data_IF_040212966307
#
_entry.id   IF_040212966307
#
_cell.length_a   1.000
_cell.length_b   1.000
_cell.length_c   1.000
_cell.angle_alpha   90.00
_cell.angle_beta   90.00
_cell.angle_gamma   90.00
#
_symmetry.space_group_name_H-M   'P 1'
#
loop_
_entity.id
_entity.type
_entity.pdbx_description
1 polymer ?
#
# COMPACT_ATOMS: atom_id res chain seq x y z
N UNK A 1 22.09 -24.13 61.88
CA UNK A 1 22.44 -22.91 60.96
C UNK A 1 22.06 -23.25 58.93
N UNK A 2 20.57 -23.19 58.55
CA UNK A 2 20.38 -23.79 57.62
C UNK A 2 20.57 -22.08 56.21
N UNK A 3 21.39 -22.47 55.34
CA UNK A 3 21.72 -21.26 53.99
C UNK A 3 20.43 -21.68 53.46
N UNK A 4 19.63 -20.78 53.32
CA UNK A 4 18.47 -20.82 51.91
C UNK A 4 19.33 -19.77 50.75
N UNK A 5 19.84 -20.72 49.71
CA UNK A 5 19.32 -19.72 48.38
C UNK A 5 18.53 -19.05 47.88
N UNK A 6 18.60 -18.10 47.73
CA UNK A 6 17.57 -17.53 47.12
C UNK A 6 18.05 -17.44 45.90
N UNK A 7 17.41 -18.64 45.04
CA UNK A 7 17.54 -18.69 43.42
C UNK A 7 16.34 -17.55 42.14
N UNK A 8 17.36 -16.50 42.19
CA UNK A 8 16.42 -15.28 41.37
C UNK A 8 16.95 -15.92 40.29
N UNK A 9 15.19 -16.09 39.55
CA UNK A 9 15.32 -16.54 38.30
C UNK A 9 15.17 -15.46 37.65
N UNK A 10 15.66 -15.25 36.54
CA UNK A 10 16.23 -13.76 35.85
C UNK A 10 14.82 -15.00 34.63
N UNK A 11 13.91 -13.83 34.41
CA UNK A 11 12.79 -13.99 33.75
C UNK A 11 13.38 -12.92 32.00
N UNK A 12 13.75 -13.55 31.51
CA UNK A 12 14.51 -13.00 30.26
C UNK A 12 13.22 -13.14 29.19
N UNK A 13 13.06 -11.67 29.45
CA UNK A 13 11.71 -11.69 28.40
C UNK A 13 12.33 -11.65 27.06
N UNK A 14 12.28 -12.56 26.11
CA UNK A 14 12.57 -12.27 24.80
C UNK A 14 11.45 -11.05 24.17
N UNK A 15 12.34 -10.20 23.67
CA UNK A 15 11.71 -9.49 23.16
C UNK A 15 11.72 -10.07 21.86
N UNK A 16 10.42 -9.87 21.30
CA UNK A 16 10.80 -10.77 19.92
C UNK A 16 10.94 -9.50 18.81
N UNK A 17 12.48 -9.50 18.38
CA UNK A 17 12.73 -8.72 17.79
C UNK A 17 11.93 -8.81 16.62
N UNK A 18 11.22 -7.06 16.44
CA UNK A 18 10.82 -6.68 15.25
C UNK A 18 10.90 -6.94 13.82
N UNK A 19 9.73 -8.14 13.23
CA UNK A 19 10.01 -8.86 12.18
C UNK A 19 10.11 -7.63 10.98
N UNK A 20 9.89 -6.21 11.28
CA UNK A 20 10.44 -4.94 10.44
C UNK A 20 10.91 -4.48 10.37
N UNK A 21 12.28 -4.81 11.04
CA UNK A 21 13.55 -4.11 11.84
C UNK A 21 14.40 -3.76 10.59
N UNK A 22 14.66 -2.97 10.03
CA UNK A 22 15.34 -1.60 10.76
C UNK A 22 14.72 -0.88 10.85
N UNK A 23 13.45 -0.70 10.30
CA UNK A 23 12.49 0.32 10.12
C UNK A 23 11.27 0.38 11.57
N UNK A 24 11.18 1.79 11.90
CA UNK A 24 10.15 2.02 12.94
C UNK A 24 9.24 2.38 12.61
N UNK A 25 8.09 1.19 13.13
CA UNK A 25 6.66 1.37 13.32
C UNK A 25 5.87 3.05 13.57
N UNK A 26 5.45 3.41 12.58
CA UNK A 26 4.40 4.60 12.90
C UNK A 26 3.22 4.39 12.41
N UNK A 27 2.57 5.42 13.38
CA UNK A 27 0.99 5.16 13.56
C UNK A 27 0.40 6.19 12.96
N UNK A 28 -0.25 6.57 11.80
CA UNK A 28 -0.79 7.74 10.91
C UNK A 28 -2.62 7.96 11.30
N UNK A 29 -2.97 9.50 11.51
CA UNK A 29 -4.51 9.31 11.37
C UNK A 29 -4.51 9.58 10.58
N UNK A 30 -5.77 8.91 9.52
CA UNK A 30 -6.53 8.97 8.58
C UNK A 30 -7.70 9.57 8.35
N UNK A 31 -8.01 10.69 9.53
CA UNK A 31 -9.18 11.66 9.79
C UNK A 31 -10.60 10.58 9.92
N UNK A 32 -10.34 9.50 11.38
CA UNK A 32 -11.11 8.66 11.91
C UNK A 32 -11.17 7.07 11.63
N UNK A 33 -9.80 6.78 10.72
CA UNK A 33 -8.91 6.00 10.75
C UNK A 33 -7.87 5.80 10.86
N UNK A 34 -7.18 4.53 11.58
CA UNK A 34 -5.50 4.89 12.30
C UNK A 34 -5.17 3.88 10.86
N UNK A 35 -3.86 4.39 10.49
CA UNK A 35 -3.54 3.73 9.56
C UNK A 35 -2.02 3.16 9.90
N UNK A 36 -1.60 2.25 9.68
CA UNK A 36 -0.02 1.60 9.97
C UNK A 36 0.83 1.43 9.30
N UNK A 37 2.16 2.23 9.56
CA UNK A 37 3.07 2.88 8.44
C UNK A 37 4.86 2.23 9.17
N UNK A 38 5.95 2.02 8.45
CA UNK A 38 6.86 1.78 8.80
C UNK A 38 7.92 2.93 8.01
N UNK A 39 8.84 3.49 8.69
CA UNK A 39 9.81 4.15 8.17
C UNK A 39 11.21 4.13 8.49
N UNK A 40 12.16 4.47 7.64
CA UNK A 40 13.49 4.37 8.37
C UNK A 40 14.00 5.80 9.17
N UNK A 41 14.70 5.09 10.20
CA UNK A 41 14.93 5.73 11.65
C UNK A 41 15.67 7.25 11.05
N UNK A 42 16.65 7.08 10.01
CA UNK A 42 17.01 8.45 9.68
C UNK A 42 16.62 9.19 8.83
N UNK A 43 15.31 8.45 8.04
CA UNK A 43 14.46 9.79 6.78
C UNK A 43 14.51 11.37 8.07
N UNK A 44 14.77 12.13 7.34
CA UNK A 44 14.86 13.39 8.47
C UNK A 44 13.68 14.56 7.16
N UNK A 45 14.68 14.30 5.65
CA UNK A 45 14.02 15.32 4.58
C UNK A 45 14.03 14.43 3.11
N UNK A 46 13.29 15.12 2.44
CA UNK A 46 13.30 14.16 1.00
C UNK A 46 12.49 15.24 -0.11
N UNK A 47 13.26 15.74 -1.10
CA UNK A 47 12.50 16.80 -2.19
C UNK A 47 11.07 15.83 -2.42
N UNK A 48 11.25 14.56 -2.94
CA UNK A 48 10.35 13.60 -3.02
C UNK A 48 10.76 12.07 -2.34
N UNK A 49 9.36 11.83 -1.95
CA UNK A 49 8.66 10.79 -1.01
C UNK A 49 8.41 9.59 -1.62
N UNK A 50 9.02 8.68 -1.82
CA UNK A 50 8.76 7.56 -2.17
C UNK A 50 7.53 6.85 -1.10
N UNK A 51 6.57 6.72 -1.17
CA UNK A 51 5.06 6.11 -0.68
C UNK A 51 4.80 4.67 -0.90
N UNK A 52 5.01 3.88 -0.61
CA UNK A 52 4.73 2.79 -0.62
C UNK A 52 3.30 2.19 0.50
N UNK A 53 2.62 1.69 -0.68
CA UNK A 53 0.74 1.30 -0.59
C UNK A 53 0.68 0.05 -0.35
N UNK A 54 0.31 -1.23 0.84
CA UNK A 54 0.23 -2.40 0.43
C UNK A 54 -0.87 -2.67 -0.17
N UNK A 55 -0.81 -4.26 -0.12
CA UNK A 55 -1.97 -4.86 -1.04
C UNK A 55 -2.64 -5.14 0.12
N UNK A 56 -3.80 -6.51 0.15
CA UNK A 56 -4.50 -7.35 0.77
C UNK A 56 -3.60 -8.52 1.74
N UNK A 57 -4.03 -8.32 2.78
CA UNK A 57 -3.44 -9.12 4.06
C UNK A 57 -2.23 -8.41 4.63
N UNK A 58 -1.18 -9.73 5.19
CA UNK A 58 -0.29 -9.32 5.70
C UNK A 58 0.77 -8.35 5.64
N UNK A 59 1.87 -7.33 5.55
CA UNK A 59 2.69 -6.98 5.28
C UNK A 59 3.34 -7.67 4.61
N UNK A 60 4.50 -7.51 3.76
CA UNK A 60 4.97 -8.14 2.55
C UNK A 60 5.45 -7.66 1.68
N UNK A 61 4.95 -8.00 0.63
CA UNK A 61 5.59 -7.41 -0.29
C UNK A 61 6.03 -5.91 -0.84
N UNK A 62 4.93 -4.98 -0.85
CA UNK A 62 5.05 -3.75 -0.71
C UNK A 62 6.01 -3.31 0.34
N UNK A 63 5.95 -3.69 1.60
CA UNK A 63 7.01 -3.14 2.39
C UNK A 63 8.73 -3.80 2.49
N UNK A 64 8.53 -5.04 2.33
CA UNK A 64 10.02 -5.71 1.06
C UNK A 64 10.15 -4.54 0.15
N UNK A 65 10.04 -4.30 -0.92
CA UNK A 65 10.18 -3.11 -1.82
C UNK A 65 10.61 -2.17 -1.53
N UNK A 66 9.84 -1.62 -0.36
CA UNK A 66 10.19 -0.31 0.10
C UNK A 66 11.57 -0.34 0.99
N UNK A 67 12.07 -1.10 1.45
CA UNK A 67 13.09 -1.38 2.51
C UNK A 67 14.32 -1.87 1.51
N UNK A 68 14.09 -2.73 0.32
CA UNK A 68 15.06 -2.57 -0.32
C UNK A 68 15.39 -1.55 -1.38
N UNK A 69 14.57 -0.71 -1.56
CA UNK A 69 14.92 0.74 -2.47
C UNK A 69 15.48 1.19 -1.24
N UNK A 70 15.17 1.57 0.05
CA UNK A 70 15.40 2.21 0.99
C UNK A 70 15.20 3.90 0.16
N UNK A 71 16.34 4.72 0.99
CA UNK A 71 16.67 6.06 0.52
C UNK A 71 15.11 7.14 1.39
N UNK A 72 15.22 7.42 0.16
CA UNK A 72 13.52 8.39 0.57
C UNK A 72 12.50 7.66 0.57
N UNK A 73 12.18 6.41 1.12
CA UNK A 73 11.25 5.38 1.07
C UNK A 73 10.28 5.05 2.40
N UNK A 74 9.56 5.61 2.47
CA UNK A 74 8.31 5.10 3.49
C UNK A 74 7.02 4.43 2.88
N UNK A 75 6.66 3.52 4.06
CA UNK A 75 5.26 2.60 3.92
C UNK A 75 4.17 2.55 4.51
N UNK A 76 3.16 2.44 3.67
CA UNK A 76 2.37 2.65 4.22
C UNK A 76 0.92 1.17 4.51
N UNK A 77 0.23 0.44 5.54
CA UNK A 77 -0.82 -0.28 5.34
C UNK A 77 -2.10 0.61 5.11
N UNK A 78 -2.96 -0.19 4.66
CA UNK A 78 -4.48 0.76 4.55
C UNK A 78 -5.52 0.82 5.44
N UNK A 79 -6.58 1.68 5.89
CA UNK A 79 -7.21 1.62 7.16
C UNK A 79 -7.80 0.26 7.65
N UNK A 80 -7.58 -0.06 8.71
CA UNK A 80 -7.99 -1.31 9.37
C UNK A 80 -7.08 -2.53 9.30
N UNK A 81 -6.17 -2.22 8.33
CA UNK A 81 -5.48 -3.21 8.25
C UNK A 81 -4.00 -3.07 9.45
N UNK A 82 -3.00 -4.63 9.71
CA UNK A 82 -2.20 -4.32 10.75
C UNK A 82 -2.88 -3.73 11.92
N UNK A 83 -3.71 -3.56 12.69
CA UNK A 83 -4.47 -3.00 13.41
C UNK A 83 -4.28 -4.40 14.36
N UNK A 84 -4.14 -4.33 15.96
CA UNK A 84 -4.20 -4.99 16.53
C UNK A 84 -5.06 -4.53 18.41
N UNK A 85 -5.83 -5.34 18.91
CA UNK A 85 -6.67 -4.85 20.26
C UNK A 85 -7.62 -4.31 19.72
N UNK A 86 -7.96 -3.31 20.54
CA UNK A 86 -9.20 -2.46 20.81
C UNK A 86 -9.42 -1.27 19.50
N UNK A 87 -7.87 -1.01 18.60
CA UNK A 87 -7.89 -0.47 17.25
C UNK A 87 -8.72 -1.35 16.28
N UNK A 88 -9.36 -2.68 16.12
CA UNK A 88 -10.20 -3.05 15.21
C UNK A 88 -11.26 -2.75 15.69
N UNK A 89 -11.54 -2.11 16.87
CA UNK A 89 -13.23 -1.88 17.78
C UNK A 89 -14.11 -0.98 16.53
N UNK A 90 -13.10 -0.33 16.23
CA UNK A 90 -14.04 0.82 14.85
C UNK A 90 -13.55 0.23 13.10
N UNK A 91 -13.31 -0.69 13.08
CA UNK A 91 -13.29 -1.17 11.75
C UNK A 91 -14.28 -2.11 11.26
N UNK A 92 -15.18 -1.63 9.88
CA UNK A 92 -16.30 -2.46 9.75
C UNK A 92 -16.07 -3.95 8.83
N UNK A 93 -16.49 -4.82 8.64
CA UNK A 93 -16.33 -5.95 7.87
C UNK A 93 -16.24 -5.76 6.44
N UNK A 94 -16.77 -4.61 6.12
CA UNK A 94 -16.60 -4.01 4.73
C UNK A 94 -15.74 -3.69 4.14
N UNK A 95 -14.67 -2.57 5.21
CA UNK A 95 -13.37 -2.12 4.65
C UNK A 95 -12.29 -3.68 3.99
N UNK A 96 -13.02 -4.82 4.67
CA UNK A 96 -11.54 -5.81 4.33
C UNK A 96 -12.42 -6.68 2.78
N UNK A 97 -13.86 -6.35 1.96
CA UNK A 97 -15.15 -7.21 1.58
C UNK A 97 -15.07 -5.80 0.71
N UNK A 98 -16.16 -5.87 0.66
CA UNK A 98 -17.18 -4.89 -1.13
C UNK A 98 -16.58 -3.20 -0.95
N UNK A 99 -16.17 -2.52 0.40
CA UNK A 99 -15.93 -1.48 0.72
C UNK A 99 -14.19 -0.91 0.68
N UNK A 100 -13.38 -2.24 0.14
CA UNK A 100 -11.71 -1.93 0.69
C UNK A 100 -11.01 -1.10 0.06
N UNK A 101 -11.61 -0.16 -1.00
CA UNK A 101 -11.34 0.61 -2.04
C UNK A 101 -12.24 1.76 -2.18
N UNK A 102 -13.30 2.02 -0.39
CA UNK A 102 -14.60 3.28 -0.77
C UNK A 102 -13.66 4.94 -0.34
N UNK A 103 -14.79 5.26 -0.92
CA UNK A 103 -14.19 6.77 -1.16
C UNK A 103 -13.64 6.92 0.32
N UNK A 104 -14.13 6.49 1.71
CA UNK A 104 -14.04 6.56 3.20
C UNK A 104 -12.55 6.36 3.21
N UNK A 105 -12.02 4.86 2.52
CA UNK A 105 -10.65 4.82 2.53
C UNK A 105 -9.55 5.24 2.09
N UNK A 106 -9.83 6.09 0.66
CA UNK A 106 -9.08 7.00 -0.53
C UNK A 106 -8.94 7.87 0.51
N UNK A 107 -9.54 8.59 1.11
CA UNK A 107 -9.69 9.94 1.87
C UNK A 107 -8.97 9.60 2.95
N UNK A 108 -9.03 8.85 3.64
CA UNK A 108 -7.93 8.36 4.96
C UNK A 108 -6.33 8.26 4.62
N UNK A 109 -6.22 7.38 3.28
CA UNK A 109 -5.10 7.33 2.79
C UNK A 109 -4.23 8.65 2.59
N UNK A 110 -5.13 9.36 1.75
CA UNK A 110 -4.38 10.69 0.88
C UNK A 110 -4.18 11.66 2.20
N UNK A 111 -5.20 11.58 3.56
CA UNK A 111 -4.58 12.10 4.70
C UNK A 111 -3.37 12.13 5.37
N UNK A 112 -3.06 10.66 5.27
CA UNK A 112 -2.24 9.76 5.75
C UNK A 112 -0.59 10.42 4.72
N UNK A 113 -1.23 10.19 3.59
CA UNK A 113 -0.01 10.99 2.60
C UNK A 113 0.63 11.94 3.00
N UNK A 114 -0.80 13.08 3.15
CA UNK A 114 -0.48 14.23 3.48
C UNK A 114 0.34 14.45 5.01
N UNK A 115 0.15 14.04 5.61
CA UNK A 115 0.72 13.40 6.47
C UNK A 115 2.78 13.16 6.76
N UNK A 116 3.06 12.22 6.20
CA UNK A 116 3.81 12.13 5.96
C UNK A 116 4.92 12.69 4.84
N UNK A 117 4.55 13.48 3.91
CA UNK A 117 4.57 14.49 3.54
C UNK A 117 5.41 15.32 3.98
N UNK A 118 4.43 16.65 4.75
CA UNK A 118 4.72 16.93 5.87
C UNK A 118 5.61 16.99 6.88
N UNK A 119 5.33 15.60 7.31
CA UNK A 119 7.13 14.99 8.26
C UNK A 119 8.23 14.93 7.80
N UNK A 120 8.11 14.75 6.44
CA UNK A 120 9.56 14.48 6.17
C UNK A 120 9.58 15.46 4.63
N UNK A 121 8.88 16.68 4.79
CA UNK A 121 9.40 18.11 4.16
C UNK A 121 9.64 17.98 2.87
N UNK A 122 8.73 16.94 2.25
CA UNK A 122 9.08 16.59 0.50
C UNK A 122 7.85 17.75 -0.43
N UNK A 123 8.78 17.75 -0.82
CA UNK A 123 7.69 19.12 -1.92
C UNK A 123 6.61 18.00 -3.21
N UNK A 124 7.37 17.01 -3.68
CA UNK A 124 6.52 15.90 -4.86
C UNK A 124 6.81 14.16 -3.51
N UNK A 125 5.53 13.73 -4.00
CA UNK A 125 5.34 11.96 -3.65
C UNK A 125 5.58 11.16 -5.02
N UNK A 126 5.98 9.76 -4.66
CA UNK A 126 5.49 8.82 -5.67
C UNK A 126 4.78 7.89 -5.04
N UNK A 127 4.00 7.68 -6.06
CA UNK A 127 2.75 6.41 -5.24
C UNK A 127 3.25 4.97 -5.63
N UNK A 128 3.71 4.30 -4.48
CA UNK A 128 4.33 2.41 -5.71
C UNK A 128 3.19 1.82 -4.78
N UNK A 129 1.77 1.19 -5.48
CA UNK A 129 0.94 0.56 -4.89
C UNK A 129 1.21 -0.90 -5.29
N UNK A 130 1.38 -1.70 -4.38
CA UNK A 130 0.97 -3.31 -4.42
C UNK A 130 -0.33 -3.61 -4.49
N UNK A 131 -0.94 -4.52 -5.79
CA UNK A 131 -1.82 -5.41 -5.65
C UNK A 131 -3.35 -4.29 -5.29
N UNK A 132 -4.02 -4.74 -4.10
CA UNK A 132 -5.14 -3.72 -3.42
C UNK A 132 -4.82 -1.80 -3.56
N UNK A 133 -3.36 -2.56 -2.85
CA UNK A 133 -2.57 -0.98 -2.60
C UNK A 133 -2.36 -0.20 -4.10
N UNK A 134 -2.79 -1.10 -5.33
CA UNK A 134 -2.14 0.23 -6.63
C UNK A 134 -3.59 0.64 -7.14
N UNK A 135 -4.82 -0.06 -6.94
CA UNK A 135 -6.19 0.90 -6.46
C UNK A 135 -6.16 2.44 -5.40
N UNK A 136 -5.68 1.69 -4.68
CA UNK A 136 -6.01 3.01 -3.72
C UNK A 136 -4.94 4.29 -4.12
N UNK A 137 -3.60 3.60 -4.55
CA UNK A 137 -2.62 4.48 -4.91
C UNK A 137 -2.86 5.48 -6.48
N UNK A 138 -3.04 4.81 -7.24
CA UNK A 138 -4.05 5.35 -8.61
C UNK A 138 -5.20 6.61 -8.25
N UNK A 139 -6.11 5.85 -7.57
CA UNK A 139 -7.30 6.90 -7.17
C UNK A 139 -6.76 7.88 -6.24
N UNK A 140 -5.77 7.68 -6.06
CA UNK A 140 -5.50 9.22 -4.17
C UNK A 140 -4.34 10.06 -5.54
N UNK A 141 -3.85 9.37 -6.60
CA UNK A 141 -2.51 9.73 -7.81
C UNK A 141 -3.99 10.98 -8.27
N UNK A 142 -4.93 10.11 -8.53
CA UNK A 142 -6.12 10.96 -9.58
C UNK A 142 -6.71 12.15 -9.22
N UNK A 143 -6.58 12.69 -7.73
CA UNK A 143 -7.31 12.99 -6.66
C UNK A 143 -6.16 14.48 -6.03
N UNK A 144 -4.77 14.34 -6.59
CA UNK A 144 -4.06 14.97 -6.23
C UNK A 144 -3.24 15.71 -7.46
N UNK A 145 -2.31 16.69 -7.13
CA UNK A 145 -1.94 17.28 -8.24
C UNK A 145 0.08 17.45 -7.58
N UNK A 146 0.11 16.57 -6.67
CA UNK A 146 2.06 16.85 -6.25
C UNK A 146 2.16 15.13 -6.19
N UNK A 147 1.64 13.88 -7.09
CA UNK A 147 1.73 13.19 -7.66
C UNK A 147 3.19 13.32 -8.75
N UNK A 148 4.36 13.07 -8.74
CA UNK A 148 5.30 13.00 -9.57
C UNK A 148 5.49 11.67 -9.94
N UNK A 149 4.55 10.62 -9.50
CA UNK A 149 4.84 9.36 -10.81
C UNK A 149 4.10 8.34 -9.59
N UNK A 150 3.51 7.67 -10.49
CA UNK A 150 2.72 6.52 -9.91
C UNK A 150 3.11 5.22 -10.47
N UNK A 151 3.70 4.16 -9.76
CA UNK A 151 4.04 2.59 -10.06
C UNK A 151 3.04 1.79 -9.29
N UNK A 152 2.58 0.77 -9.98
CA UNK A 152 2.04 -0.04 -9.69
C UNK A 152 2.15 -1.84 -9.80
N UNK A 153 2.78 -2.43 -8.82
CA UNK A 153 3.28 -3.50 -8.90
C UNK A 153 1.79 -4.43 -8.63
N UNK A 154 1.83 -5.32 -9.66
CA UNK A 154 0.44 -6.62 -9.59
C UNK A 154 -0.82 -5.47 -9.11
N UNK A 155 -0.86 -4.79 -9.35
CA UNK A 155 -2.12 -3.68 -9.41
C UNK A 155 -3.45 -3.99 -10.18
N UNK A 156 -4.66 -3.87 -9.01
CA UNK A 156 -6.07 -4.39 -8.69
C UNK A 156 -6.68 -3.01 -9.49
N UNK A 157 -5.85 -2.52 -10.85
CA UNK A 157 -6.44 -1.86 -11.35
C UNK A 157 -7.93 -1.40 -12.39
N UNK A 158 -8.55 -2.28 -12.44
CA UNK A 158 -10.13 -2.19 -12.61
C UNK A 158 -10.24 -3.88 -11.87
N UNK A 159 -11.27 -3.44 -10.45
CA UNK A 159 -11.72 -4.36 -9.45
C UNK A 159 -12.85 -5.33 -10.59
N UNK A 160 -13.59 -4.48 -11.13
CA UNK A 160 -14.32 -5.43 -11.76
C UNK A 160 -14.60 -6.46 -12.66
N UNK A 161 -12.91 -6.03 -13.64
CA UNK A 161 -12.71 -7.31 -14.66
C UNK A 161 -12.01 -8.44 -13.44
N UNK A 162 -11.62 -7.54 -12.43
CA UNK A 162 -10.79 -8.41 -11.63
C UNK A 162 -11.99 -9.55 -10.58
N UNK A 163 -12.93 -8.76 -10.31
CA UNK A 163 -14.15 -9.90 -9.82
C UNK A 163 -14.50 -10.90 -10.54
N UNK A 164 -14.90 -10.07 -12.06
CA UNK A 164 -15.38 -11.07 -12.84
C UNK A 164 -14.18 -11.86 -13.72
N UNK A 165 -12.92 -12.13 -13.56
CA UNK A 165 -11.90 -13.25 -13.41
C UNK A 165 -11.93 -14.04 -12.46
N UNK A 166 -11.96 -13.49 -10.94
CA UNK A 166 -11.40 -14.64 -9.69
C UNK A 166 -13.02 -15.51 -9.86
N UNK A 167 -14.43 -14.96 -9.98
CA UNK A 167 -15.65 -15.16 -10.10
C UNK A 167 -15.77 -14.93 -8.21
N UNK A 168 -15.84 -13.81 -8.00
CA UNK A 168 -16.22 -13.78 -6.71
C UNK A 168 -17.06 -12.16 -6.61
N UNK A 169 -17.38 -12.41 -5.53
CA UNK A 169 -18.55 -10.56 -5.40
C UNK A 169 -17.94 -9.42 -6.04
N UNK A 170 -18.69 -8.74 -6.53
CA UNK A 170 -18.43 -7.16 -6.81
C UNK A 170 -18.00 -6.62 -5.67
N UNK A 171 -17.19 -5.59 -5.64
CA UNK A 171 -16.84 -4.23 -4.78
C UNK A 171 -17.91 -3.50 -4.81
N UNK A 172 -18.86 -3.32 -5.04
CA UNK A 172 -19.98 -2.34 -4.82
C UNK A 172 -19.78 -1.42 -3.86
N UNK A 173 -19.08 -1.01 -2.91
CA UNK A 173 -19.01 -0.05 -2.16
C UNK A 173 -17.63 0.72 -1.91
N UNK A 174 -16.63 0.27 -3.41
CA UNK A 174 -15.13 0.72 -3.56
C UNK A 174 -15.14 1.53 -4.73
N UNK A 175 -14.64 2.19 -4.87
CA UNK A 175 -14.10 3.63 -6.07
C UNK A 175 -13.19 2.67 -6.82
N UNK A 176 -13.41 2.80 -8.21
CA UNK A 176 -12.58 2.14 -9.67
C UNK A 176 -11.64 3.07 -10.35
N UNK A 177 -10.47 2.63 -10.36
CA UNK A 177 -9.22 3.23 -11.18
C UNK A 177 -9.75 3.71 -12.12
N UNK A 178 -10.66 2.73 -12.99
CA UNK A 178 -11.07 2.96 -14.73
C UNK A 178 -11.99 4.22 -14.77
N UNK A 179 -12.59 4.91 -13.37
CA UNK A 179 -13.57 5.95 -13.36
C UNK A 179 -12.67 7.11 -13.47
N UNK A 180 -11.52 7.16 -12.92
CA UNK A 180 -10.76 8.34 -12.77
C UNK A 180 -9.89 8.38 -13.98
N UNK A 181 -9.63 7.50 -15.17
CA UNK A 181 -8.97 7.73 -16.28
C UNK A 181 -8.60 8.95 -16.61
N UNK A 182 -9.49 9.70 -17.16
CA UNK A 182 -9.36 10.97 -17.65
C UNK A 182 -8.12 11.93 -16.32
N UNK A 183 -8.40 11.91 -15.41
CA UNK A 183 -7.36 12.61 -14.61
C UNK A 183 -6.21 12.07 -14.31
N UNK A 184 -6.27 10.61 -14.36
CA UNK A 184 -4.58 10.02 -14.88
C UNK A 184 -3.66 9.83 -15.74
N UNK A 185 -4.56 10.27 -17.15
CA UNK A 185 -4.09 10.55 -18.66
C UNK A 185 -2.84 11.87 -18.28
N UNK A 186 -2.92 12.44 -16.94
CA UNK A 186 -2.10 13.39 -16.63
C UNK A 186 -0.88 12.88 -16.16
N UNK A 187 -1.21 11.94 -14.66
CA UNK A 187 -0.12 11.69 -14.62
C UNK A 187 0.88 10.47 -15.01
N UNK A 188 2.52 10.62 -14.71
CA UNK A 188 3.43 9.56 -15.15
C UNK A 188 3.44 8.51 -14.65
N UNK A 189 3.05 7.47 -14.66
CA UNK A 189 2.75 5.75 -14.84
C UNK A 189 4.15 4.73 -15.07
N UNK A 190 3.85 4.01 -14.39
CA UNK A 190 4.65 2.47 -14.48
C UNK A 190 4.09 1.70 -13.87
N UNK A 191 3.45 0.88 -14.74
CA UNK A 191 2.73 -0.64 -14.25
C UNK A 191 3.85 -2.00 -14.49
N UNK A 192 4.25 -2.91 -13.78
CA UNK A 192 4.70 -3.72 -13.49
C UNK A 192 3.53 -5.15 -13.33
N UNK A 193 3.30 -5.75 -14.33
CA UNK A 193 3.02 -7.12 -14.33
C UNK A 193 3.48 -8.65 -14.41
N UNK A 194 2.98 -9.54 -13.06
CA UNK A 194 3.61 -10.67 -13.13
C UNK A 194 3.31 -11.45 -14.01
N UNK A 195 4.30 -12.09 -15.07
CA UNK A 195 4.32 -13.27 -16.06
C UNK A 195 3.25 -14.41 -16.17
N UNK A 196 3.10 -14.80 -14.34
CA UNK A 196 2.65 -15.77 -13.86
C UNK A 196 1.34 -15.78 -12.93
N UNK A 197 1.08 -13.94 -12.68
CA UNK A 197 0.50 -13.63 -11.56
C UNK A 197 -1.35 -14.07 -12.12
N UNK A 198 -1.70 -15.35 -11.32
CA UNK A 198 -3.53 -15.77 -11.79
C UNK A 198 -4.16 -15.20 -11.14
N UNK A 199 -3.52 -14.13 -9.39
CA UNK A 199 -4.41 -13.47 -8.83
C UNK A 199 -5.34 -12.10 -9.34
N UNK A 200 -4.28 -11.24 -9.62
CA UNK A 200 -3.84 -9.89 -10.37
C UNK A 200 -3.79 -10.27 -11.73
N UNK A 201 -3.97 -10.78 -13.13
CA UNK A 201 -3.75 -11.28 -14.44
C UNK A 201 -3.41 -9.74 -14.93
N UNK A 202 -2.61 -9.77 -16.59
CA UNK A 202 -2.84 -8.69 -16.99
C UNK A 202 -3.51 -8.17 -18.00
N UNK A 203 -4.74 -9.13 -17.81
CA UNK A 203 -6.23 -8.41 -18.39
C UNK A 203 -6.46 -7.53 -17.87
N UNK A 204 -6.57 -7.17 -16.38
CA UNK A 204 -6.94 -6.29 -15.67
C UNK A 204 -6.19 -4.61 -16.05
N UNK A 205 -4.91 -4.66 -16.04
CA UNK A 205 -4.31 -3.52 -16.88
C UNK A 205 -4.67 -3.68 -17.96
N UNK A 206 -5.05 -4.40 -18.77
CA UNK A 206 -5.31 -4.44 -20.66
C UNK A 206 -7.12 -3.56 -20.10
N UNK A 207 -7.32 -3.89 -19.76
CA UNK A 207 -9.28 -3.32 -18.64
C UNK A 207 -8.78 -1.90 -18.86
N UNK A 208 -7.71 -1.37 -17.64
CA UNK A 208 -8.01 -0.34 -17.27
C UNK A 208 -7.30 0.90 -18.59
N UNK A 209 -6.05 0.30 -19.15
CA UNK A 209 -5.55 1.10 -20.08
C UNK A 209 -6.65 1.22 -21.12
N UNK A 210 -7.32 0.67 -21.71
CA UNK A 210 -8.75 0.96 -22.61
C UNK A 210 -9.56 1.78 -22.28
N UNK A 211 -9.50 2.28 -21.06
CA UNK A 211 -10.66 3.39 -20.69
C UNK A 211 -9.71 4.79 -20.48
N UNK A 212 -8.62 4.80 -21.43
CA UNK A 212 -7.49 5.92 -21.34
C UNK A 212 -7.42 6.83 -22.91
N UNK A 213 -7.61 7.78 -23.24
CA UNK A 213 -7.38 8.24 -24.29
C UNK A 213 -6.13 8.39 -24.76
N UNK A 214 -5.44 8.69 -23.95
CA UNK A 214 -3.74 8.31 -24.43
C UNK A 214 -3.15 7.92 -23.12
N UNK A 215 -1.75 7.72 -23.86
CA UNK A 215 -1.23 6.49 -23.02
C UNK A 215 0.51 7.21 -23.18
N UNK A 216 0.72 8.16 -23.67
CA UNK A 216 2.00 9.05 -23.67
C UNK A 216 3.00 9.13 -22.52
N UNK A 217 1.61 9.09 -20.93
CA UNK A 217 2.48 9.52 -20.08
C UNK A 217 3.09 7.71 -19.12
N UNK A 218 2.77 6.99 -19.95
CA UNK A 218 1.81 5.57 -19.31
C UNK A 218 3.18 4.40 -19.65
N UNK A 219 4.28 3.70 -18.79
CA UNK A 219 4.58 2.58 -19.34
C UNK A 219 4.17 1.00 -18.69
N UNK A 220 4.32 -0.03 -19.35
CA UNK A 220 3.99 -0.94 -18.48
C UNK A 220 5.09 -2.71 -19.03
N UNK A 221 5.46 -3.03 -17.61
CA UNK A 221 6.53 -4.25 -18.07
C UNK A 221 5.76 -5.52 -17.53
N UNK A 222 6.06 -6.33 -18.22
CA UNK A 222 5.93 -7.78 -18.00
C UNK A 222 7.46 -8.24 -17.17
N UNK A 223 7.22 -8.88 -15.85
CA UNK A 223 8.07 -9.43 -15.11
C UNK A 223 8.46 -10.62 -15.12
N UNK A 224 9.34 -11.24 -16.06
CA UNK A 224 9.13 -12.79 -16.29
C UNK A 224 9.42 -13.46 -15.16
N UNK A 225 8.68 -14.82 -14.83
CA UNK A 225 8.93 -15.79 -13.61
C UNK A 225 8.70 -14.73 -12.46
N UNK A 226 7.60 -13.45 -12.41
CA UNK A 226 7.28 -12.85 -11.22
C UNK A 226 5.43 -13.94 -11.50
N UNK A 227 4.93 -13.97 -10.26
CA UNK A 227 4.12 -14.88 -9.47
C UNK A 227 3.17 -13.12 -8.94
N UNK A 228 1.84 -13.08 -8.53
CA UNK A 228 1.25 -12.07 -7.08
C UNK A 228 2.24 -11.85 -6.39
N UNK A 229 2.83 -12.81 -5.37
CA UNK A 229 3.72 -12.83 -4.21
C UNK A 229 5.49 -12.90 -4.40
N UNK A 230 5.96 -12.79 -5.60
CA UNK A 230 7.26 -13.36 -5.21
C UNK A 230 7.85 -12.42 -6.99
N UNK A 231 9.23 -12.23 -6.81
CA UNK A 231 9.71 -12.08 -7.86
C UNK A 231 10.07 -10.77 -8.37
N UNK A 232 9.57 -9.90 -7.32
CA UNK A 232 8.94 -8.74 -8.09
C UNK A 232 10.79 -7.33 -7.41
#
# INVERSE_FOLDING_TARGET
MRLFLLLVALVFSTAHADEFSPWSRIVLSGGGSTIMGFAPPELRRADVLNIFVEGDGMPGVGLKMAQDIGGNSVYIGRPCQYLVGNRLNTCSKEVWTSHRYSDAVVRSMSRAITAMKIRYQADKIRLIGYSGGGTVASIVAALRDDVDLLVTVAGNLDHKRWTDFNQIDPLTGSLNPINFSDSLETVPQIHLIGERDDVVPGSVLTSYLSHMKRLDNVQSYIIVGADHTCCW
#
